data_IF_466232359680
#
_entry.id   IF_466232359680
#
_cell.length_a   1.000
_cell.length_b   1.000
_cell.length_c   1.000
_cell.angle_alpha   90.00
_cell.angle_beta   90.00
_cell.angle_gamma   90.00
#
_symmetry.space_group_name_H-M   'P 1'
#
loop_
_entity.id
_entity.type
_entity.pdbx_description
1 polymer ?
#
# COMPACT_ATOMS: atom_id res chain seq x y z
N UNK A 1 -38.36 5.88 -20.68
CA UNK A 1 -38.28 4.89 -19.14
C UNK A 1 -37.08 5.46 -18.84
N UNK A 2 -37.30 6.17 -17.31
CA UNK A 2 -35.59 6.36 -16.94
C UNK A 2 -35.70 5.69 -15.66
N UNK A 3 -34.25 5.06 -15.91
CA UNK A 3 -33.32 4.11 -14.90
C UNK A 3 -33.22 4.80 -13.99
N UNK A 4 -33.78 5.33 -12.81
CA UNK A 4 -32.95 5.49 -11.62
C UNK A 4 -32.24 4.84 -10.99
N UNK A 5 -31.22 4.39 -11.39
CA UNK A 5 -30.60 3.27 -10.15
C UNK A 5 -29.96 4.40 -8.89
N UNK A 6 -30.85 4.04 -7.95
CA UNK A 6 -30.51 4.29 -6.59
C UNK A 6 -29.22 4.30 -6.27
N UNK A 7 -27.82 4.97 -6.38
CA UNK A 7 -26.52 4.60 -5.62
C UNK A 7 -26.64 4.93 -4.41
N UNK A 8 -27.12 3.91 -3.28
CA UNK A 8 -26.81 3.99 -2.07
C UNK A 8 -25.18 3.88 -1.77
N UNK A 9 -25.21 5.24 -0.56
CA UNK A 9 -23.71 5.83 -0.86
C UNK A 9 -23.24 4.65 -0.19
N UNK A 10 -21.74 4.09 -0.58
CA UNK A 10 -20.95 2.92 0.10
C UNK A 10 -20.70 3.51 0.90
N UNK A 11 -20.56 3.25 2.43
CA UNK A 11 -20.83 3.78 3.78
C UNK A 11 -18.88 3.30 3.98
N UNK A 12 -18.01 4.18 3.51
CA UNK A 12 -16.92 3.94 3.60
C UNK A 12 -16.25 3.22 4.58
N UNK A 13 -15.62 2.20 4.37
CA UNK A 13 -14.74 1.97 5.60
C UNK A 13 -13.86 3.11 6.32
N UNK A 14 -13.69 3.94 6.25
CA UNK A 14 -12.73 4.89 6.50
C UNK A 14 -13.67 5.34 7.36
N UNK A 15 -15.12 5.64 7.52
CA UNK A 15 -15.89 6.18 8.73
C UNK A 15 -16.17 5.33 10.04
N UNK A 16 -15.79 3.70 9.17
CA UNK A 16 -16.20 2.67 10.42
C UNK A 16 -14.68 2.34 11.35
N UNK A 17 -13.26 2.93 10.37
CA UNK A 17 -11.85 2.57 11.16
C UNK A 17 -11.74 4.12 11.82
N UNK A 18 -12.17 5.15 11.76
CA UNK A 18 -12.21 6.63 12.45
C UNK A 18 -13.08 6.53 14.08
N UNK A 19 -14.02 5.60 14.14
CA UNK A 19 -14.97 5.23 14.92
C UNK A 19 -14.41 4.09 15.81
N UNK A 20 -13.62 3.38 15.50
CA UNK A 20 -12.79 2.43 15.88
C UNK A 20 -11.46 3.30 16.84
N UNK A 21 -10.88 3.81 15.63
CA UNK A 21 -9.60 4.84 16.34
C UNK A 21 -10.06 5.20 17.51
N UNK A 22 -11.16 6.18 17.76
CA UNK A 22 -11.29 6.81 18.84
C UNK A 22 -12.10 6.11 19.87
N UNK A 23 -12.67 4.66 19.77
CA UNK A 23 -13.11 3.79 20.91
C UNK A 23 -12.06 3.39 21.47
N UNK A 24 -10.72 3.06 20.59
CA UNK A 24 -9.47 2.15 20.86
C UNK A 24 -8.76 2.63 22.07
N UNK A 25 -8.58 4.22 21.47
CA UNK A 25 -7.71 5.73 22.24
C UNK A 25 -8.33 5.80 23.57
N UNK A 26 -9.30 5.48 23.73
CA UNK A 26 -10.33 5.64 25.02
C UNK A 26 -9.98 4.69 26.58
N UNK A 27 -9.38 3.04 25.49
CA UNK A 27 -8.93 2.02 26.47
C UNK A 27 -7.37 2.35 26.31
N UNK A 28 -6.72 3.04 26.40
CA UNK A 28 -5.20 3.30 26.75
C UNK A 28 -4.31 2.33 25.48
N UNK A 29 -5.15 1.83 23.94
CA UNK A 29 -4.78 1.09 23.13
C UNK A 29 -4.02 1.53 22.30
N UNK A 30 -3.29 1.25 21.60
CA UNK A 30 -2.21 1.91 20.02
C UNK A 30 -3.72 1.46 18.99
N UNK A 31 -3.52 1.95 18.21
CA UNK A 31 -4.57 1.89 16.52
C UNK A 31 -3.50 1.30 16.05
N UNK A 32 -3.25 0.49 15.02
CA UNK A 32 -2.68 0.40 13.71
C UNK A 32 -3.81 0.03 12.81
N UNK A 33 -3.23 0.96 11.72
CA UNK A 33 -4.02 0.88 10.37
C UNK A 33 -3.55 0.41 9.29
N UNK A 34 -3.88 -0.75 9.01
CA UNK A 34 -3.05 -1.16 7.34
C UNK A 34 -4.35 -0.62 6.12
N UNK A 35 -3.38 0.16 5.34
CA UNK A 35 -4.06 0.65 3.95
C UNK A 35 -2.63 0.38 2.83
N UNK A 36 -3.39 0.81 1.92
CA UNK A 36 -2.93 0.67 0.11
C UNK A 36 -2.74 2.02 -0.43
N UNK A 37 -1.46 2.24 -0.20
CA UNK A 37 -1.01 4.17 -0.68
C UNK A 37 -2.18 4.48 -1.73
N UNK A 38 -1.97 3.39 -3.25
CA UNK A 38 -3.28 3.65 -3.81
C UNK A 38 -4.12 3.99 -3.34
N UNK A 39 -5.46 3.45 -2.86
CA UNK A 39 -6.47 3.69 -1.73
C UNK A 39 -6.65 4.77 -1.25
N UNK A 40 -5.47 5.55 -0.91
CA UNK A 40 -5.89 6.76 -0.44
C UNK A 40 -5.68 7.92 -1.13
N UNK A 41 -5.02 7.31 -2.58
CA UNK A 41 -5.00 8.78 -3.93
C UNK A 41 -6.35 9.55 -3.89
N UNK A 42 -6.50 10.71 -4.09
CA UNK A 42 -7.27 11.86 -4.54
C UNK A 42 -7.68 11.11 -6.15
N UNK A 43 -8.97 10.79 -6.04
CA UNK A 43 -10.06 10.24 -7.10
C UNK A 43 -9.61 11.18 -8.57
N UNK A 44 -9.64 12.05 -8.29
CA UNK A 44 -9.52 13.28 -9.53
C UNK A 44 -7.97 12.63 -10.27
N UNK A 45 -6.87 12.75 -9.15
CA UNK A 45 -5.70 12.66 -9.66
C UNK A 45 -5.81 11.26 -10.44
N UNK A 46 -6.17 10.04 -9.64
CA UNK A 46 -6.40 8.62 -11.21
C UNK A 46 -6.56 8.94 -12.03
N UNK A 47 -7.96 10.12 -12.05
CA UNK A 47 -8.94 10.17 -13.18
C UNK A 47 -7.85 10.73 -14.19
N UNK A 48 -7.09 11.90 -14.28
CA UNK A 48 -6.23 12.50 -14.86
C UNK A 48 -5.24 11.64 -15.22
N UNK A 49 -4.45 10.89 -14.25
CA UNK A 49 -3.66 10.14 -15.05
C UNK A 49 -4.37 8.99 -15.91
N UNK A 50 -5.33 8.82 -16.07
CA UNK A 50 -5.77 7.63 -16.50
C UNK A 50 -6.31 8.04 -17.74
N UNK A 51 -7.18 9.56 -18.02
CA UNK A 51 -7.22 10.06 -18.69
C UNK A 51 -7.05 11.57 -19.40
N UNK A 52 -5.92 11.83 -19.51
CA UNK A 52 -5.25 12.85 -19.52
C UNK A 52 -5.69 13.90 -20.33
N UNK A 53 -7.16 13.87 -21.32
CA UNK A 53 -7.27 15.13 -22.27
C UNK A 53 -8.70 15.38 -21.41
N UNK A 54 -9.08 14.61 -20.39
CA UNK A 54 -10.19 14.74 -19.58
C UNK A 54 -10.42 15.18 -18.46
N UNK A 55 -8.91 15.05 -18.07
CA UNK A 55 -8.39 15.87 -16.42
C UNK A 55 -9.34 16.86 -15.43
N UNK A 56 -9.64 17.74 -16.51
CA UNK A 56 -10.71 18.73 -16.03
C UNK A 56 -12.02 18.53 -16.01
N UNK A 57 -12.93 17.12 -15.98
CA UNK A 57 -14.18 16.70 -16.06
C UNK A 57 -14.33 16.21 -14.84
N UNK A 58 -13.02 16.01 -13.71
CA UNK A 58 -13.37 15.49 -12.40
C UNK A 58 -12.85 16.46 -11.78
N UNK A 59 -13.73 16.83 -10.37
CA UNK A 59 -13.23 18.15 -9.54
C UNK A 59 -12.68 17.40 -8.46
N UNK A 60 -11.75 18.01 -7.87
CA UNK A 60 -11.00 17.26 -6.50
C UNK A 60 -11.71 17.37 -5.54
N UNK A 61 -11.84 15.95 -5.37
CA UNK A 61 -12.52 15.22 -4.41
C UNK A 61 -11.67 15.57 -2.84
N UNK A 62 -11.94 16.48 -1.58
CA UNK A 62 -11.42 16.19 -0.51
C UNK A 62 -12.59 15.91 0.30
N UNK A 63 -11.82 14.65 1.23
CA UNK A 63 -12.63 14.90 2.71
C UNK A 63 -12.39 15.78 3.49
N UNK A 64 -13.14 16.22 4.36
CA UNK A 64 -12.75 17.12 5.45
C UNK A 64 -13.21 16.63 6.72
N UNK A 65 -12.92 16.98 7.94
CA UNK A 65 -13.39 16.65 8.78
C UNK A 65 -15.24 17.22 9.52
N UNK A 66 -15.59 16.36 10.10
CA UNK A 66 -17.13 16.86 9.91
C UNK A 66 -17.33 17.86 11.50
N UNK A 67 -18.23 19.08 11.00
CA UNK A 67 -18.24 19.98 11.70
C UNK A 67 -16.53 21.18 11.32
N UNK A 68 -15.85 20.71 10.29
CA UNK A 68 -15.29 21.75 10.18
C UNK A 68 -15.16 22.59 8.45
N UNK A 69 -15.08 24.15 8.17
CA UNK A 69 -14.73 24.09 6.94
C UNK A 69 -14.04 24.10 6.35
N UNK A 70 -14.21 23.26 4.91
CA UNK A 70 -12.72 22.97 4.29
C UNK A 70 -12.03 24.32 3.78
N UNK A 71 -11.32 24.90 4.89
CA UNK A 71 -10.58 26.02 4.89
C UNK A 71 -8.72 26.09 4.03
N UNK A 72 -8.71 24.87 3.71
CA UNK A 72 -7.30 24.39 3.36
C UNK A 72 -7.45 23.40 2.07
N UNK A 73 -6.63 23.97 0.99
CA UNK A 73 -6.52 22.85 0.30
C UNK A 73 -5.12 21.82 0.68
N UNK A 74 -5.52 20.54 0.63
CA UNK A 74 -4.35 19.73 1.24
C UNK A 74 -3.31 19.41 -0.19
N UNK A 75 -2.07 19.62 0.84
CA UNK A 75 -0.76 19.88 0.02
C UNK A 75 -0.77 18.26 0.02
N UNK A 76 -1.14 17.29 0.46
CA UNK A 76 -0.55 15.64 -0.04
C UNK A 76 -1.16 14.91 -1.25
N UNK A 77 -0.79 14.04 -1.80
CA UNK A 77 -1.24 13.86 -3.03
C UNK A 77 -2.99 12.63 -2.21
N UNK A 78 -3.52 12.64 -1.48
CA UNK A 78 -4.09 11.32 -1.02
C UNK A 78 -5.91 12.80 -0.89
N UNK A 79 -7.04 12.07 -0.65
CA UNK A 79 -8.38 12.99 -0.63
C UNK A 79 -8.40 13.43 0.68
N UNK A 80 -7.61 12.87 1.82
CA UNK A 80 -7.65 13.33 2.88
C UNK A 80 -6.73 14.73 3.57
N UNK A 81 -7.24 14.77 4.73
CA UNK A 81 -6.86 16.35 5.28
C UNK A 81 -5.19 16.17 5.94
N UNK A 82 -4.35 16.92 5.81
CA UNK A 82 -3.37 16.97 6.28
C UNK A 82 -2.99 16.62 7.60
N UNK A 83 -3.88 17.66 8.40
CA UNK A 83 -3.99 17.53 9.50
C UNK A 83 -4.50 15.92 10.08
N UNK A 84 -5.05 15.41 9.33
CA UNK A 84 -6.03 14.06 9.50
C UNK A 84 -4.39 13.10 9.43
N UNK A 85 -3.97 13.14 8.21
CA UNK A 85 -3.01 12.42 7.83
C UNK A 85 -1.22 12.77 9.34
N UNK A 86 -1.42 13.82 9.60
CA UNK A 86 -0.40 13.81 10.98
C UNK A 86 -0.73 13.77 12.05
N UNK A 87 -1.68 12.88 12.16
CA UNK A 87 -2.04 12.06 13.71
C UNK A 87 -1.51 10.65 13.64
N UNK A 88 -1.01 10.17 12.40
CA UNK A 88 -0.20 9.25 12.42
C UNK A 88 1.36 8.62 12.07
N UNK A 89 1.98 7.91 12.70
CA UNK A 89 3.07 7.58 12.50
C UNK A 89 3.24 6.98 11.15
N UNK A 90 3.57 6.90 10.33
CA UNK A 90 3.44 6.26 8.87
C UNK A 90 4.68 5.33 9.04
N UNK A 91 4.38 3.90 8.15
CA UNK A 91 5.02 2.89 8.08
C UNK A 91 5.19 2.39 6.54
N UNK A 92 5.99 2.45 6.06
CA UNK A 92 6.22 2.38 4.44
C UNK A 92 6.25 0.98 4.19
N UNK A 93 5.07 -0.09 4.06
CA UNK A 93 5.95 -1.25 3.50
C UNK A 93 5.88 -1.42 2.11
N UNK A 94 7.15 -1.57 1.82
CA UNK A 94 7.71 -2.32 0.36
C UNK A 94 7.79 -3.57 -0.06
N UNK A 95 7.83 -3.99 -1.37
CA UNK A 95 8.23 -5.05 -1.74
C UNK A 95 8.61 -4.87 -2.97
N UNK A 96 9.67 -6.14 -3.21
CA UNK A 96 10.72 -6.05 -4.60
C UNK A 96 9.31 -5.99 -5.67
N UNK A 97 9.11 -5.56 -6.99
CA UNK A 97 7.82 -5.48 -8.02
C UNK A 97 8.10 -6.69 -8.39
N UNK A 98 9.13 -7.46 -8.74
CA UNK A 98 9.48 -8.46 -9.17
C UNK A 98 8.78 -10.10 -8.79
N UNK A 99 7.97 -9.48 -7.21
CA UNK A 99 6.89 -11.04 -6.40
C UNK A 99 5.49 -9.89 -6.48
N UNK A 100 5.88 -8.59 -6.32
CA UNK A 100 4.70 -7.69 -5.63
C UNK A 100 3.51 -8.08 -6.94
N UNK A 101 4.18 -7.48 -8.51
CA UNK A 101 3.19 -7.83 -9.63
C UNK A 101 2.30 -8.65 -10.18
N UNK A 102 3.23 -10.15 -10.31
CA UNK A 102 2.78 -10.94 -10.50
C UNK A 102 1.59 -11.90 -9.52
N UNK A 103 2.63 -11.69 -8.28
CA UNK A 103 1.14 -12.49 -7.33
C UNK A 103 -0.25 -11.55 -7.20
N UNK A 104 -0.23 -10.09 -6.96
CA UNK A 104 -1.39 -8.66 -7.53
C UNK A 104 -2.21 -9.87 -8.72
N UNK A 105 -1.47 -10.17 -10.24
CA UNK A 105 -2.37 -10.46 -11.33
C UNK A 105 -2.98 -11.87 -11.19
N UNK A 106 -2.31 -12.49 -10.13
CA UNK A 106 -2.62 -14.10 -9.92
C UNK A 106 -3.84 -13.59 -9.20
N UNK A 107 -3.61 -13.50 -8.08
CA UNK A 107 -4.54 -13.19 -7.59
C UNK A 107 -6.23 -12.33 -7.50
N UNK A 108 -5.91 -11.37 -8.85
CA UNK A 108 -7.39 -10.95 -9.51
C UNK A 108 -7.75 -11.46 -10.63
N UNK A 109 -7.03 -12.47 -11.55
CA UNK A 109 -7.33 -13.37 -12.33
C UNK A 109 -8.07 -14.56 -11.55
N UNK A 110 -7.75 -14.89 -10.38
CA UNK A 110 -8.66 -15.94 -9.62
C UNK A 110 -10.06 -15.71 -9.16
N UNK A 111 -10.12 -14.35 -9.24
CA UNK A 111 -11.57 -13.85 -8.61
C UNK A 111 -11.96 -13.07 -10.12
N UNK A 112 -11.55 -13.40 -11.34
CA UNK A 112 -11.99 -12.78 -12.46
C UNK A 112 -12.50 -11.09 -12.41
N UNK A 113 -11.53 -10.38 -11.51
CA UNK A 113 -11.27 -9.14 -11.77
C UNK A 113 -10.78 -8.44 -12.68
N UNK A 114 -10.07 -9.29 -13.82
CA UNK A 114 -9.47 -8.52 -14.59
C UNK A 114 -9.29 -10.27 -15.76
N UNK A 115 -9.30 -9.64 -17.09
CA UNK A 115 -8.99 -10.54 -18.04
C UNK A 115 -7.77 -10.65 -18.47
N UNK A 116 -7.72 -11.57 -19.35
CA UNK A 116 -6.06 -11.93 -20.07
C UNK A 116 -5.33 -10.67 -20.71
N UNK A 117 -5.79 -9.49 -20.42
CA UNK A 117 -5.08 -7.89 -20.48
C UNK A 117 -4.82 -7.10 -19.45
N UNK A 118 -3.62 -6.70 -19.02
CA UNK A 118 -3.70 -5.56 -17.88
C UNK A 118 -4.22 -4.15 -18.58
N UNK A 119 -5.57 -4.02 -18.19
CA UNK A 119 -5.95 -2.91 -18.52
C UNK A 119 -5.75 -1.33 -17.59
N UNK A 120 -6.39 -0.73 -18.24
CA UNK A 120 -6.26 0.66 -17.54
C UNK A 120 -5.84 0.61 -15.66
N UNK A 121 -6.52 -0.40 -15.45
CA UNK A 121 -6.41 -0.56 -13.55
C UNK A 121 -5.31 -1.01 -13.24
N UNK A 122 -4.00 -1.60 -13.90
CA UNK A 122 -3.25 -2.12 -13.93
C UNK A 122 -1.97 -1.01 -13.92
N UNK A 123 -2.51 0.14 -14.91
CA UNK A 123 -1.60 1.58 -14.78
C UNK A 123 -1.53 2.27 -13.37
N UNK A 124 -2.74 1.89 -12.53
CA UNK A 124 -2.71 2.33 -11.26
C UNK A 124 -1.73 1.03 -10.07
N UNK A 125 -2.50 0.28 -10.38
CA UNK A 125 -1.80 -0.89 -9.18
C UNK A 125 -0.27 -1.57 -9.91
N UNK A 126 0.11 -1.43 -10.42
CA UNK A 126 1.24 -1.74 -10.49
C UNK A 126 2.37 -0.48 -10.68
N UNK A 127 2.29 -0.16 -9.68
CA UNK A 127 3.39 1.35 -9.61
C UNK A 127 3.31 1.63 -8.04
N UNK A 128 4.90 1.80 -7.72
CA UNK A 128 5.24 2.52 -6.69
C UNK A 128 5.10 3.97 -6.33
N UNK A 129 5.14 4.88 -7.40
CA UNK A 129 4.81 6.39 -7.45
C UNK A 129 3.83 6.74 -6.32
N UNK A 130 2.65 6.55 -6.39
CA UNK A 130 1.72 6.35 -5.11
C UNK A 130 2.40 6.43 -3.67
N UNK A 131 3.08 5.49 -3.25
CA UNK A 131 3.96 5.26 -1.98
C UNK A 131 4.73 6.05 -1.83
N UNK A 132 5.86 6.19 -2.68
CA UNK A 132 6.85 7.53 -3.22
C UNK A 132 6.56 8.75 -2.46
N UNK A 133 5.44 9.18 -3.51
CA UNK A 133 4.82 10.74 -3.61
C UNK A 133 4.33 10.55 -2.02
N UNK A 134 3.50 9.70 -1.29
CA UNK A 134 3.00 10.17 0.14
C UNK A 134 4.38 9.43 0.86
N UNK A 135 5.09 9.14 0.83
CA UNK A 135 6.20 9.29 1.66
C UNK A 135 7.01 10.34 1.78
N UNK A 136 7.54 10.88 0.42
CA UNK A 136 8.09 12.07 0.45
C UNK A 136 7.58 13.60 0.69
N UNK A 137 6.33 13.39 1.05
CA UNK A 137 4.87 14.65 1.60
C UNK A 137 5.36 14.01 2.93
N UNK A 138 5.32 13.10 3.73
CA UNK A 138 5.50 12.98 5.05
C UNK A 138 6.82 13.57 5.29
N UNK A 139 7.95 13.09 4.61
CA UNK A 139 9.28 13.41 4.78
C UNK A 139 9.46 14.85 4.67
N UNK A 140 8.82 16.06 3.82
CA UNK A 140 8.76 17.15 3.93
C UNK A 140 7.88 17.80 5.20
N UNK A 141 7.00 17.39 5.94
CA UNK A 141 5.79 17.98 6.26
C UNK A 141 5.75 17.40 7.68
N UNK A 142 6.50 16.24 8.11
CA UNK A 142 5.99 15.37 9.09
C UNK A 142 6.50 15.61 10.35
N UNK A 143 7.94 16.50 10.27
CA UNK A 143 8.58 17.05 11.59
C UNK A 143 8.06 18.50 12.22
N UNK A 144 7.26 19.71 11.89
CA UNK A 144 6.88 19.66 12.80
C UNK A 144 6.07 19.36 13.89
N UNK A 145 5.19 18.14 13.19
CA UNK A 145 4.46 17.43 14.31
C UNK A 145 4.95 15.95 14.64
N UNK A 146 6.78 16.09 14.72
CA UNK A 146 7.26 15.10 15.46
C UNK A 146 7.47 13.76 14.63
N UNK A 147 6.78 13.66 13.20
CA UNK A 147 6.26 12.55 12.62
C UNK A 147 7.75 11.85 11.56
N UNK A 148 8.28 10.87 11.91
CA UNK A 148 9.20 10.76 10.94
C UNK A 148 9.39 9.91 9.83
N UNK A 149 8.84 9.73 8.87
CA UNK A 149 8.06 8.56 8.09
C UNK A 149 9.56 7.32 7.90
N UNK A 150 8.78 6.19 8.35
CA UNK A 150 9.89 4.82 8.31
C UNK A 150 9.78 3.97 7.26
N UNK A 151 10.32 3.13 6.80
CA UNK A 151 9.97 2.20 5.39
C UNK A 151 11.00 0.77 5.78
N UNK A 152 9.89 -0.06 5.44
CA UNK A 152 10.44 -1.54 5.81
C UNK A 152 10.11 -2.12 4.28
N UNK A 153 11.50 -3.00 4.07
CA UNK A 153 11.25 -3.92 3.11
C UNK A 153 10.76 -5.29 3.43
N UNK A 154 10.68 -6.20 2.53
CA UNK A 154 9.03 -7.24 2.89
C UNK A 154 10.32 -8.64 2.98
N UNK A 155 11.22 -8.13 2.39
CA UNK A 155 12.55 -9.36 2.55
C UNK A 155 13.57 -9.29 3.68
N UNK A 156 13.53 -7.85 4.48
CA UNK A 156 13.52 -7.63 5.72
C UNK A 156 12.66 -7.97 6.73
N UNK A 157 11.35 -8.15 6.89
CA UNK A 157 10.57 -8.48 7.65
C UNK A 157 10.81 -9.97 7.12
N UNK A 158 10.90 -10.84 6.57
CA UNK A 158 11.14 -11.79 6.57
C UNK A 158 12.69 -12.76 6.60
N UNK A 159 13.34 -11.82 6.79
CA UNK A 159 14.95 -11.93 7.38
C UNK A 159 15.71 -12.05 8.39
N UNK A 160 15.20 -10.82 8.45
CA UNK A 160 15.67 -9.39 9.46
C UNK A 160 14.71 -9.60 11.16
N UNK A 161 14.80 -10.12 11.91
CA UNK A 161 13.94 -9.73 13.28
C UNK A 161 14.54 -8.62 14.00
N UNK A 162 15.66 -8.25 13.80
CA UNK A 162 16.76 -7.14 14.22
C UNK A 162 15.93 -5.84 13.55
N UNK A 163 15.74 -6.01 12.33
CA UNK A 163 15.40 -4.88 11.64
C UNK A 163 14.04 -4.20 12.22
N UNK A 164 12.98 -5.16 12.38
CA UNK A 164 11.74 -5.40 12.84
C UNK A 164 11.24 -5.10 14.11
N UNK A 165 12.31 -5.37 14.99
CA UNK A 165 12.29 -4.78 16.45
C UNK A 165 13.21 -3.35 16.53
N UNK A 166 14.11 -2.33 15.58
CA UNK A 166 14.20 -1.47 15.17
C UNK A 166 13.20 -0.57 15.30
N UNK A 167 12.47 -1.04 13.97
CA UNK A 167 11.24 -0.12 13.51
C UNK A 167 10.42 -0.40 14.58
N UNK A 168 10.14 -0.86 15.60
CA UNK A 168 9.24 -1.05 16.32
C UNK A 168 9.59 0.22 17.62
N UNK A 169 10.55 0.11 18.26
CA UNK A 169 11.46 0.68 18.63
C UNK A 169 10.91 2.62 18.19
N UNK A 170 11.19 2.50 16.71
CA UNK A 170 11.27 3.79 16.23
C UNK A 170 10.07 4.54 16.17
N UNK A 171 9.04 3.80 15.89
CA UNK A 171 7.46 4.35 15.99
C UNK A 171 6.88 3.53 17.29
N UNK A 172 7.22 3.76 18.23
CA UNK A 172 6.42 3.50 19.47
C UNK A 172 5.80 2.45 19.18
N UNK A 173 6.48 1.49 18.58
CA UNK A 173 5.34 -0.09 18.89
C UNK A 173 6.60 -0.51 19.82
N UNK A 174 5.89 -2.04 20.63
CA UNK A 174 6.79 -2.65 21.13
C UNK A 174 7.45 -3.74 20.68
N UNK A 175 8.85 -4.07 20.54
CA UNK A 175 9.62 -5.03 19.94
C UNK A 175 8.88 -6.27 20.36
N UNK A 176 8.79 -6.40 21.66
CA UNK A 176 8.57 -7.36 22.50
C UNK A 176 7.43 -8.05 21.95
N UNK A 177 6.35 -7.54 21.91
CA UNK A 177 5.11 -8.01 21.49
C UNK A 177 4.54 -8.49 19.89
N UNK A 178 5.81 -8.41 19.17
CA UNK A 178 6.12 -8.75 17.48
C UNK A 178 6.20 -10.69 17.50
N UNK A 179 4.64 -11.27 17.13
CA UNK A 179 4.73 -12.30 16.76
C UNK A 179 4.99 -12.74 15.58
N UNK A 180 5.76 -13.84 15.23
CA UNK A 180 6.42 -14.47 14.56
C UNK A 180 5.57 -16.04 14.22
N UNK A 181 4.89 -16.45 14.85
CA UNK A 181 3.95 -17.45 14.77
C UNK A 181 2.67 -17.15 14.83
N UNK A 182 1.56 -16.86 14.34
CA UNK A 182 -0.01 -17.54 14.60
C UNK A 182 -0.67 -18.82 13.97
N UNK A 183 -2.11 -18.52 14.25
CA UNK A 183 -2.71 -19.52 14.05
C UNK A 183 -3.24 -19.24 12.72
N UNK A 184 -3.36 -20.64 11.97
CA UNK A 184 -3.66 -20.12 10.62
C UNK A 184 -5.68 -20.35 10.94
N UNK A 185 -6.18 -19.01 9.89
CA UNK A 185 -7.50 -19.32 9.31
C UNK A 185 -8.30 -19.04 8.32
N UNK A 186 -9.63 -19.38 8.45
CA UNK A 186 -10.15 -19.27 7.39
C UNK A 186 -10.99 -18.06 7.21
N UNK A 187 -10.93 -17.48 5.83
CA UNK A 187 -11.76 -16.27 5.85
C UNK A 187 -13.09 -16.39 5.14
N UNK A 188 -14.02 -16.30 5.29
CA UNK A 188 -15.19 -16.22 4.94
C UNK A 188 -15.75 -15.62 3.45
N UNK A 189 -15.19 -14.29 3.73
CA UNK A 189 -15.06 -13.53 2.44
C UNK A 189 -14.15 -13.94 0.87
N UNK A 190 -14.86 -14.17 0.27
CA UNK A 190 -13.81 -15.10 -1.29
C UNK A 190 -13.08 -14.24 -1.69
N UNK A 191 -13.29 -12.83 -1.89
CA UNK A 191 -12.59 -11.88 -2.70
C UNK A 191 -10.95 -12.07 -1.18
N UNK A 192 -11.53 -11.49 0.00
CA UNK A 192 -10.33 -11.72 1.35
C UNK A 192 -9.71 -12.86 1.43
N UNK A 193 -10.04 -13.89 1.08
CA UNK A 193 -10.27 -14.92 1.16
C UNK A 193 -8.77 -16.10 0.12
N UNK A 194 -9.28 -15.29 -1.44
CA UNK A 194 -7.65 -15.09 -2.30
C UNK A 194 -6.68 -14.58 -2.06
N UNK A 195 -6.85 -12.85 -1.72
CA UNK A 195 -5.91 -12.03 -1.22
C UNK A 195 -4.84 -12.23 -0.26
N UNK A 196 -5.30 -13.27 0.89
CA UNK A 196 -4.93 -13.40 2.49
C UNK A 196 -4.56 -14.46 2.47
N UNK A 197 -4.92 -15.58 1.06
CA UNK A 197 -4.85 -17.28 1.19
C UNK A 197 -3.42 -17.33 1.61
N UNK A 198 -2.19 -16.70 1.52
CA UNK A 198 -1.06 -17.43 1.69
C UNK A 198 -0.71 -17.15 3.00
N UNK A 199 -1.12 -15.74 3.43
CA UNK A 199 -1.12 -15.31 5.19
C UNK A 199 -2.04 -16.11 5.99
N UNK A 200 -3.31 -16.29 5.61
CA UNK A 200 -4.25 -17.50 6.33
C UNK A 200 -3.87 -18.89 6.66
N UNK A 201 -3.53 -19.17 5.50
CA UNK A 201 -2.81 -20.45 5.43
C UNK A 201 -1.49 -20.67 6.08
N UNK A 202 -1.18 -19.89 6.40
CA UNK A 202 0.38 -20.19 6.76
C UNK A 202 0.20 -19.76 8.79
N UNK A 203 1.46 -20.26 9.54
CA UNK A 203 1.55 -20.26 10.69
C UNK A 203 2.42 -19.68 11.30
N UNK A 204 3.36 -18.91 10.23
CA UNK A 204 4.27 -17.83 10.19
C UNK A 204 4.86 -17.34 8.86
N UNK A 205 6.31 -17.32 8.93
CA UNK A 205 6.98 -16.52 8.11
C UNK A 205 7.53 -17.81 7.26
N UNK A 206 7.53 -17.17 5.56
CA UNK A 206 6.67 -18.63 4.84
C UNK A 206 8.31 -18.54 4.31
N UNK A 207 9.65 -19.08 4.25
CA UNK A 207 10.73 -19.06 3.81
C UNK A 207 10.82 -19.01 2.09
N UNK A 208 12.10 -18.39 1.38
CA UNK A 208 11.84 -18.50 0.23
C UNK A 208 11.47 -17.71 -0.48
N UNK A 209 10.48 -16.70 0.00
CA UNK A 209 10.00 -15.74 -0.58
C UNK A 209 10.25 -14.59 -1.08
N UNK A 210 11.64 -14.58 -1.04
CA UNK A 210 12.23 -13.32 -0.87
C UNK A 210 12.83 -13.11 -2.65
N UNK A 211 13.23 -12.17 -2.99
CA UNK A 211 13.40 -11.31 -3.88
C UNK A 211 14.72 -11.50 -4.63
N UNK A 212 15.86 -11.86 -3.35
CA UNK A 212 17.18 -12.28 -3.90
C UNK A 212 17.39 -12.96 -4.66
N UNK A 213 18.59 -12.92 -5.32
CA UNK A 213 19.03 -13.87 -6.76
C UNK A 213 18.19 -13.73 -7.84
N UNK A 214 17.08 -13.40 -7.89
CA UNK A 214 15.91 -13.08 -9.23
C UNK A 214 16.08 -11.79 -10.03
N UNK A 215 15.89 -12.20 -11.19
CA UNK A 215 16.05 -11.35 -12.36
C UNK A 215 14.69 -11.40 -12.95
N UNK A 216 14.76 -9.70 -13.33
CA UNK A 216 13.23 -9.86 -14.82
C UNK A 216 13.71 -10.33 -15.87
N UNK A 217 14.51 -11.08 -16.37
CA UNK A 217 14.76 -11.62 -17.37
C UNK A 217 14.73 -13.16 -17.36
N UNK A 218 14.70 -13.49 -16.18
CA UNK A 218 14.56 -15.10 -15.81
C UNK A 218 12.77 -14.92 -15.48
N UNK A 219 12.48 -13.66 -14.62
CA UNK A 219 11.43 -14.71 -14.34
C UNK A 219 9.71 -14.26 -15.35
N UNK A 220 10.60 -13.04 -16.35
CA UNK A 220 9.85 -13.03 -17.73
C UNK A 220 9.53 -13.62 -17.94
N UNK A 221 10.34 -15.26 -18.56
CA UNK A 221 10.03 -16.19 -19.31
C UNK A 221 9.22 -17.28 -18.39
N UNK A 222 8.58 -16.97 -17.22
CA UNK A 222 7.93 -17.71 -16.12
C UNK A 222 6.49 -17.10 -16.58
N UNK A 223 6.55 -15.34 -16.38
CA UNK A 223 5.55 -15.11 -16.68
C UNK A 223 4.62 -15.11 -17.85
N UNK A 224 5.78 -15.33 -19.25
CA UNK A 224 5.10 -15.78 -20.46
C UNK A 224 4.26 -16.93 -20.12
N UNK A 225 4.80 -18.28 -20.11
CA UNK A 225 4.72 -19.71 -19.85
C UNK A 225 3.24 -19.26 -18.98
N UNK A 226 2.98 -18.56 -17.89
CA UNK A 226 1.80 -18.43 -16.80
C UNK A 226 0.84 -17.69 -17.69
N UNK A 227 1.09 -16.34 -17.95
CA UNK A 227 0.16 -15.66 -18.30
C UNK A 227 -0.24 -15.11 -19.65
N UNK A 228 0.47 -16.33 -20.60
CA UNK A 228 0.72 -15.71 -21.86
C UNK A 228 1.41 -14.81 -22.21
N UNK A 229 1.89 -14.62 -23.65
CA UNK A 229 3.39 -13.72 -24.25
C UNK A 229 3.16 -12.02 -23.55
N UNK A 230 1.59 -11.75 -23.94
CA UNK A 230 1.19 -10.24 -23.84
C UNK A 230 1.65 -9.69 -22.82
N UNK A 231 1.04 -10.34 -21.51
CA UNK A 231 0.80 -10.09 -20.30
C UNK A 231 2.00 -10.34 -19.25
N UNK A 232 2.89 -11.38 -20.16
CA UNK A 232 4.50 -11.52 -19.45
C UNK A 232 5.28 -10.52 -20.03
N UNK A 233 4.79 -9.74 -21.26
CA UNK A 233 5.98 -8.88 -21.16
C UNK A 233 5.41 -7.38 -21.14
N UNK A 234 4.26 -7.41 -20.85
CA UNK A 234 3.80 -5.94 -20.37
C UNK A 234 3.95 -6.26 -18.45
N UNK A 235 3.79 -7.21 -17.80
CA UNK A 235 4.56 -7.18 -16.48
C UNK A 235 5.97 -7.27 -16.12
N UNK A 236 6.85 -7.36 -16.91
CA UNK A 236 8.15 -6.97 -17.47
C UNK A 236 8.53 -5.40 -17.43
N UNK A 237 7.63 -4.92 -18.09
CA UNK A 237 8.15 -3.10 -18.14
C UNK A 237 7.33 -2.84 -17.22
N UNK A 238 6.27 -3.17 -16.33
CA UNK A 238 5.76 -2.47 -15.53
C UNK A 238 6.83 -2.72 -14.21
N UNK A 239 7.03 -3.56 -13.69
CA UNK A 239 8.58 -3.93 -13.13
C UNK A 239 9.81 -3.10 -13.13
N UNK A 240 10.18 -2.82 -14.34
CA UNK A 240 11.38 -2.30 -14.88
C UNK A 240 10.68 -0.13 -14.34
N UNK A 241 9.58 -0.56 -15.10
CA UNK A 241 8.80 1.08 -14.88
C UNK A 241 8.75 1.42 -12.89
N UNK A 242 8.49 0.50 -12.34
CA UNK A 242 8.58 0.72 -10.71
C UNK A 242 10.10 0.14 -10.14
N UNK A 243 11.02 -0.30 -10.86
CA UNK A 243 12.72 -0.12 -10.19
C UNK A 243 12.97 1.34 -9.76
N UNK A 244 12.88 2.45 -10.22
CA UNK A 244 13.26 3.37 -9.72
C UNK A 244 12.96 3.91 -8.37
N UNK A 245 11.50 3.66 -8.14
CA UNK A 245 10.59 4.30 -7.02
C UNK A 245 11.02 3.35 -5.77
N UNK A 246 10.84 2.01 -6.10
CA UNK A 246 11.54 0.97 -5.42
C UNK A 246 13.28 1.62 -4.99
N UNK A 247 13.32 1.39 -5.68
CA UNK A 247 14.87 1.65 -5.06
C UNK A 247 15.26 2.67 -4.32
N UNK A 248 14.50 3.77 -4.89
CA UNK A 248 14.46 5.55 -3.60
C UNK A 248 14.15 5.25 -2.30
N UNK A 249 13.04 4.15 -2.34
CA UNK A 249 12.39 3.71 -0.85
C UNK A 249 12.99 2.63 -0.29
N UNK A 250 13.66 1.89 -1.11
CA UNK A 250 14.58 0.95 -0.59
C UNK A 250 15.68 1.17 0.09
N UNK A 251 16.48 2.31 -0.68
CA UNK A 251 17.74 3.07 0.01
C UNK A 251 17.55 3.83 1.63
N UNK A 252 16.34 4.35 1.23
CA UNK A 252 16.02 4.88 2.60
C UNK A 252 15.13 3.61 3.75
N UNK A 253 15.16 2.65 3.71
CA UNK A 253 14.23 1.74 4.55
C UNK A 253 14.92 1.61 5.48
N UNK A 254 14.41 1.20 7.04
CA UNK A 254 15.04 0.96 8.74
C UNK A 254 15.93 -0.27 7.99
N UNK A 255 17.21 -0.10 9.00
CA UNK A 255 18.15 -1.29 8.45
C UNK A 255 18.87 -1.08 10.03
N UNK A 256 19.42 -2.60 10.39
CA UNK A 256 20.36 -2.38 11.68
C UNK A 256 21.63 -1.91 10.87
N UNK A 257 22.09 -0.84 12.01
CA UNK A 257 23.68 -0.41 11.69
C UNK A 257 23.91 0.34 10.68
N UNK A 258 22.26 0.40 10.05
CA UNK A 258 22.67 1.86 9.03
C UNK A 258 22.71 3.22 9.52
N UNK A 259 23.24 4.22 8.79
CA UNK A 259 23.56 5.69 9.52
C UNK A 259 21.77 6.11 9.32
N UNK A 260 20.88 5.98 10.61
CA UNK A 260 19.76 6.37 10.92
C UNK A 260 19.85 7.77 10.77
N UNK A 261 18.53 7.92 9.49
CA UNK A 261 18.29 9.52 8.77
C UNK A 261 17.85 10.03 10.69
N UNK A 262 18.93 10.92 11.25
CA UNK A 262 18.63 11.49 12.47
C UNK A 262 17.45 12.80 12.32
N UNK A 263 16.99 12.85 13.15
CA UNK A 263 15.40 13.57 12.90
C UNK A 263 15.85 15.25 12.87
#
# INVERSE_FOLDING_TARGET
MACSARIEPLRSSTSRRLKLTFFVRKQGKQVFVKEHAPFLWAPDRFFSALYPNDSDKLPALFVHERGTTPDKVHTNPTSLPDTFLLKFQPIFQIRHPILMFPSLIRAQKDVDLVDNTLGPFADIMLRLKYTRELYDWYATHGAPAGIVPRIIDADDIMNSPETVRLLCSQTGLDPDSVAYEWESRQEADPLRARFLSTISASKGIIPGLAAKGKSVETERKKWIEEFGEKVGRELARFVDDAMPDYEYLFAKRTVVGGAGVEP
#
